data_IF_668822068049
#
_entry.id   IF_668822068049
#
_cell.length_a   1.000
_cell.length_b   1.000
_cell.length_c   1.000
_cell.angle_alpha   90.00
_cell.angle_beta   90.00
_cell.angle_gamma   90.00
#
_symmetry.space_group_name_H-M   'P 1'
#
loop_
_entity.id
_entity.type
_entity.pdbx_description
1 polymer ?
#
# COMPACT_ATOMS: atom_id res chain seq x y z
N UNK A 1 -24.26 -2.79 26.60
CA UNK A 1 -24.40 -2.76 24.86
C UNK A 1 -25.02 -3.96 24.40
N UNK A 2 -26.07 -4.11 23.23
CA UNK A 2 -25.94 -5.20 22.18
C UNK A 2 -25.01 -5.86 22.02
N UNK A 3 -25.02 -7.14 21.94
CA UNK A 3 -23.59 -7.73 21.82
C UNK A 3 -23.71 -7.41 20.12
N UNK A 4 -22.62 -6.51 19.44
CA UNK A 4 -22.62 -6.45 18.03
C UNK A 4 -21.84 -7.73 17.53
N UNK A 5 -22.34 -8.31 16.58
CA UNK A 5 -21.27 -9.40 15.77
C UNK A 5 -20.72 -9.21 15.14
N UNK A 6 -19.15 -9.41 15.44
CA UNK A 6 -18.24 -9.10 14.77
C UNK A 6 -18.14 -9.44 13.27
N UNK A 7 -18.82 -10.83 13.01
CA UNK A 7 -19.06 -11.08 11.83
C UNK A 7 -19.77 -10.49 10.47
N UNK A 8 -21.16 -10.08 11.26
CA UNK A 8 -22.35 -8.53 10.90
C UNK A 8 -21.49 -7.67 10.48
N UNK A 9 -20.63 -7.28 11.27
CA UNK A 9 -19.86 -5.69 11.04
C UNK A 9 -18.73 -6.30 9.82
N UNK A 10 -17.70 -6.81 9.64
CA UNK A 10 -16.81 -7.13 9.01
C UNK A 10 -17.97 -7.24 6.95
N UNK A 11 -19.04 -8.09 7.13
CA UNK A 11 -20.12 -8.46 5.89
C UNK A 11 -20.14 -6.85 5.58
N UNK A 12 -20.91 -5.77 6.59
CA UNK A 12 -21.29 -4.63 6.27
C UNK A 12 -19.78 -3.51 5.99
N UNK A 13 -19.00 -3.77 6.46
CA UNK A 13 -17.15 -3.27 5.81
C UNK A 13 -17.35 -3.70 5.01
N UNK A 14 -17.09 -4.79 4.32
CA UNK A 14 -16.69 -5.36 3.04
C UNK A 14 -17.54 -4.91 1.74
N UNK A 15 -18.91 -4.15 2.00
CA UNK A 15 -19.17 -3.53 1.14
C UNK A 15 -18.62 -1.86 0.25
N UNK A 16 -17.36 -1.57 1.98
CA UNK A 16 -16.67 -0.18 1.39
C UNK A 16 -15.73 -0.67 0.35
N UNK A 17 -15.72 -0.09 -1.08
CA UNK A 17 -14.46 -0.75 -1.94
C UNK A 17 -13.63 0.54 -1.31
N UNK A 18 -12.49 -0.22 -1.02
CA UNK A 18 -10.84 0.43 -0.59
C UNK A 18 -10.07 0.14 -1.77
N UNK A 19 -9.04 1.27 -2.03
CA UNK A 19 -7.84 0.64 -2.68
C UNK A 19 -7.28 -0.46 -1.61
N UNK A 20 -5.57 -1.13 -2.32
CA UNK A 20 -5.15 -1.87 -1.76
C UNK A 20 -3.64 -1.16 -1.51
N UNK A 21 -2.99 -1.31 -0.26
CA UNK A 21 -1.81 -0.91 -0.19
C UNK A 21 -0.48 -2.18 0.52
N UNK A 22 0.45 -1.71 -0.20
CA UNK A 22 1.43 -2.43 0.76
C UNK A 22 2.09 -1.76 1.73
N UNK A 23 2.23 -1.42 2.83
CA UNK A 23 3.39 -1.28 3.86
C UNK A 23 4.42 -1.32 3.72
N UNK A 24 5.74 -1.01 3.93
CA UNK A 24 7.15 -1.29 4.19
C UNK A 24 8.36 -0.89 4.94
N UNK A 25 8.43 -1.20 5.76
CA UNK A 25 9.61 -0.69 6.74
C UNK A 25 11.06 -1.85 6.52
N UNK A 26 11.80 -1.22 7.54
CA UNK A 26 12.88 -1.97 8.19
C UNK A 26 13.25 -2.53 9.77
N UNK A 27 13.58 -3.79 9.63
CA UNK A 27 13.03 -5.17 10.39
C UNK A 27 14.84 -5.20 10.83
N UNK A 28 15.40 -4.20 11.42
CA UNK A 28 16.64 -4.19 11.37
C UNK A 28 17.32 -3.65 9.70
N UNK A 29 18.10 -4.61 9.00
CA UNK A 29 18.53 -4.64 8.48
C UNK A 29 17.90 -5.18 7.13
N UNK A 30 16.87 -5.63 7.16
CA UNK A 30 15.66 -6.47 6.36
C UNK A 30 14.15 -5.52 6.11
N UNK A 31 14.45 -5.53 4.82
CA UNK A 31 13.09 -5.09 4.27
C UNK A 31 11.87 -5.49 4.79
N UNK A 32 10.91 -5.35 5.60
CA UNK A 32 9.22 -6.22 5.83
C UNK A 32 7.64 -5.44 5.60
N UNK A 33 7.09 -5.77 5.13
CA UNK A 33 5.91 -5.57 4.33
C UNK A 33 4.41 -6.26 4.63
N UNK A 34 3.38 -5.47 4.72
CA UNK A 34 2.21 -5.96 4.94
C UNK A 34 1.37 -5.31 4.46
N UNK A 35 -0.28 -6.22 3.81
CA UNK A 35 -0.80 -5.49 2.77
C UNK A 35 -2.17 -4.92 3.57
N UNK A 36 -2.55 -3.86 3.30
CA UNK A 36 -3.21 -3.21 3.84
C UNK A 36 -4.31 -2.26 3.22
N UNK A 37 -5.62 -2.43 3.52
CA UNK A 37 -6.56 -1.30 3.02
C UNK A 37 -7.40 -0.46 3.80
N UNK A 38 -6.50 -0.10 4.96
CA UNK A 38 -6.91 0.66 5.95
C UNK A 38 -6.01 2.10 5.96
N UNK A 39 -5.78 2.28 4.67
CA UNK A 39 -5.02 3.26 4.59
C UNK A 39 -6.03 4.95 3.74
N UNK A 40 -5.63 5.96 4.83
CA UNK A 40 -6.35 7.13 4.32
C UNK A 40 -5.82 8.31 4.35
N UNK A 41 -5.96 9.61 3.52
CA UNK A 41 -5.33 10.55 3.88
C UNK A 41 -5.97 11.41 4.70
N UNK A 42 -5.42 12.23 5.09
CA UNK A 42 -6.25 12.88 6.64
C UNK A 42 -5.63 14.46 6.64
N UNK A 43 -4.90 15.42 5.77
CA UNK A 43 -4.23 16.62 6.22
C UNK A 43 -3.22 16.43 4.65
N UNK A 44 -3.49 18.00 4.22
CA UNK A 44 -2.50 18.60 3.13
C UNK A 44 -1.71 19.80 3.89
N UNK A 45 -1.58 19.89 5.18
CA UNK A 45 -1.06 21.16 4.85
C UNK A 45 -0.61 20.86 6.81
N UNK A 46 0.18 20.17 7.64
CA UNK A 46 1.22 19.36 6.63
C UNK A 46 0.29 18.44 6.20
N UNK A 47 1.15 17.40 5.19
CA UNK A 47 0.57 16.68 4.74
C UNK A 47 0.84 15.04 5.31
N UNK A 48 -0.59 14.70 5.77
CA UNK A 48 -0.70 13.51 6.98
C UNK A 48 -1.70 12.47 6.40
N UNK A 49 -1.35 11.22 6.45
CA UNK A 49 -1.64 9.98 5.90
C UNK A 49 -2.10 8.96 7.50
N UNK A 50 -2.68 8.31 7.49
CA UNK A 50 -3.37 7.25 8.70
C UNK A 50 -3.09 6.15 7.85
N UNK A 51 -2.44 5.19 8.49
CA UNK A 51 -2.98 3.49 8.66
C UNK A 51 -3.50 3.10 9.75
N UNK A 52 -3.99 2.17 10.38
CA UNK A 52 -4.26 1.88 10.76
C UNK A 52 -4.02 -0.19 11.09
N UNK A 53 -3.46 -0.31 12.06
CA UNK A 53 -2.52 -2.04 12.11
C UNK A 53 -2.96 -2.42 13.39
N UNK A 54 -3.51 -3.60 13.25
CA UNK A 54 -3.48 -4.49 14.11
C UNK A 54 -2.33 -4.73 15.22
N UNK A 55 -2.88 -4.63 16.39
CA UNK A 55 -1.49 -4.41 17.47
C UNK A 55 -0.52 -5.88 17.16
N UNK A 56 -1.16 -7.22 17.37
CA UNK A 56 -0.14 -8.27 17.02
C UNK A 56 0.42 -8.61 15.65
N UNK A 57 -0.19 -7.91 14.80
CA UNK A 57 0.62 -7.89 13.40
C UNK A 57 2.46 -7.71 13.70
N UNK A 58 2.37 -8.55 12.82
CA UNK A 58 4.58 -8.79 13.32
C UNK A 58 5.32 -7.56 12.32
N UNK A 59 4.50 -6.37 11.27
CA UNK A 59 5.09 -5.29 11.24
C UNK A 59 5.41 -4.36 12.80
N UNK A 60 4.48 -4.24 13.54
CA UNK A 60 4.20 -3.32 14.58
C UNK A 60 5.51 -2.87 15.21
N UNK A 61 6.33 -4.19 15.51
CA UNK A 61 7.38 -4.05 16.53
C UNK A 61 9.00 -3.13 16.10
N UNK A 62 8.64 -3.31 14.50
CA UNK A 62 9.67 -3.03 13.31
C UNK A 62 9.42 -1.63 12.90
N UNK A 63 7.77 -1.02 12.88
CA UNK A 63 6.96 0.37 12.94
C UNK A 63 7.58 1.22 14.43
N UNK A 64 7.47 0.63 15.57
CA UNK A 64 7.69 1.45 16.57
C UNK A 64 8.98 1.62 16.65
N UNK A 65 10.26 0.62 16.18
CA UNK A 65 11.72 0.87 16.26
C UNK A 65 11.97 1.99 15.21
N UNK A 66 11.34 1.83 13.78
CA UNK A 66 12.03 2.74 12.90
C UNK A 66 11.03 4.56 12.81
N UNK A 67 9.82 4.30 13.87
CA UNK A 67 9.17 5.41 13.85
C UNK A 67 9.06 5.93 11.74
N UNK A 68 8.83 4.74 11.11
CA UNK A 68 9.02 5.47 9.82
C UNK A 68 8.50 4.39 8.48
N UNK A 69 7.98 4.47 7.38
CA UNK A 69 7.09 3.42 6.92
C UNK A 69 7.16 3.80 5.26
N UNK A 70 7.11 3.17 4.24
CA UNK A 70 6.50 3.49 2.81
C UNK A 70 4.95 3.00 2.78
N UNK A 71 4.30 3.35 1.86
CA UNK A 71 3.18 3.00 1.27
C UNK A 71 3.43 2.85 0.07
N UNK A 72 3.32 1.72 -0.46
CA UNK A 72 3.07 1.14 -1.89
C UNK A 72 1.52 1.05 -2.36
N UNK A 73 1.13 2.05 -2.93
CA UNK A 73 -0.08 1.96 -3.73
C UNK A 73 -0.13 0.70 -4.58
N UNK A 74 -0.61 -0.17 -4.82
CA UNK A 74 -0.90 -1.43 -5.68
C UNK A 74 -1.80 -1.45 -7.10
N UNK A 75 -0.74 -1.76 -7.53
CA UNK A 75 -2.12 -1.71 -8.93
C UNK A 75 -2.25 -3.22 -9.21
N UNK A 76 -3.74 -2.99 -10.71
CA UNK A 76 -4.61 -4.04 -10.72
C UNK A 76 -3.99 -5.46 -11.26
N UNK A 77 -2.61 -5.62 -11.89
CA UNK A 77 -1.87 -6.76 -11.79
C UNK A 77 -1.04 -7.30 -10.97
N UNK A 78 -1.28 -6.38 -9.61
CA UNK A 78 -0.30 -7.07 -8.23
C UNK A 78 -1.61 -7.66 -7.09
N UNK A 79 -1.88 -8.36 -7.61
CA UNK A 79 -3.23 -8.85 -6.71
C UNK A 79 -2.21 -10.20 -6.23
N UNK A 80 -1.30 -10.96 -6.89
CA UNK A 80 -0.43 -12.02 -5.78
C UNK A 80 0.84 -11.48 -4.93
N UNK A 81 0.93 -10.11 -5.35
CA UNK A 81 1.58 -9.63 -4.38
C UNK A 81 0.71 -9.37 -2.92
N UNK A 82 -0.32 -8.63 -3.33
CA UNK A 82 -1.47 -7.85 -2.25
C UNK A 82 -1.74 -9.13 -1.42
N UNK A 83 -2.25 -10.76 -2.07
CA UNK A 83 -2.19 -11.76 -1.00
C UNK A 83 -0.76 -12.51 -0.64
N UNK A 84 -0.14 -11.97 -1.01
CA UNK A 84 1.46 -12.62 -0.34
C UNK A 84 1.73 -12.43 1.28
N UNK A 85 1.90 -10.64 0.69
CA UNK A 85 1.88 -9.61 1.64
C UNK A 85 0.96 -9.59 3.10
N UNK A 86 -0.57 -10.27 2.62
CA UNK A 86 -1.65 -10.17 3.66
C UNK A 86 -1.30 -11.60 4.37
N UNK A 87 -0.29 -12.87 3.61
CA UNK A 87 -0.10 -13.77 4.54
C UNK A 87 -0.73 -14.93 4.19
N UNK A 88 -1.80 -15.05 2.64
CA UNK A 88 -2.23 -15.69 2.56
C UNK A 88 -1.45 -16.80 1.62
N UNK A 89 -1.76 -18.32 1.84
CA UNK A 89 -1.35 -19.30 1.03
C UNK A 89 -0.81 -18.91 -0.63
N UNK A 90 0.45 -18.71 -0.99
CA UNK A 90 0.38 -18.50 -2.21
C UNK A 90 0.15 -20.31 -3.14
N UNK A 91 -0.41 -20.52 -3.73
CA UNK A 91 -0.50 -21.95 -4.88
C UNK A 91 0.92 -21.73 -5.51
N UNK A 92 1.84 -22.69 -5.09
CA UNK A 92 3.08 -22.77 -5.38
C UNK A 92 3.20 -24.25 -6.75
N UNK A 93 3.39 -23.43 -7.76
CA UNK A 93 3.04 -25.08 -8.78
C UNK A 93 4.50 -25.51 -8.45
N UNK A 94 5.53 -25.51 -7.58
CA UNK A 94 6.65 -26.35 -7.74
C UNK A 94 6.50 -27.29 -6.42
N UNK A 95 5.95 -28.54 -6.56
CA UNK A 95 6.33 -29.78 -5.48
C UNK A 95 7.23 -29.39 -4.24
N UNK A 96 7.75 -28.04 -3.80
CA UNK A 96 8.81 -27.90 -2.51
C UNK A 96 8.11 -27.01 -1.38
N UNK A 97 6.95 -27.98 -0.94
CA UNK A 97 6.49 -27.63 0.47
C UNK A 97 7.34 -27.05 1.56
N UNK A 98 8.08 -25.91 1.77
CA UNK A 98 8.63 -25.64 3.05
C UNK A 98 7.50 -26.08 4.22
N UNK A 99 7.67 -27.48 4.80
CA UNK A 99 7.36 -27.88 5.70
C UNK A 99 7.43 -26.91 6.99
N UNK A 100 5.93 -26.86 7.52
CA UNK A 100 5.07 -26.11 8.75
C UNK A 100 6.46 -26.37 10.06
N UNK A 101 7.32 -25.57 10.08
CA UNK A 101 8.37 -25.46 11.54
C UNK A 101 9.56 -25.14 11.28
N UNK A 102 10.24 -25.40 9.82
CA UNK A 102 11.79 -24.94 9.96
C UNK A 102 11.83 -23.07 10.05
N UNK A 103 12.46 -23.19 11.41
CA UNK A 103 12.72 -21.25 11.66
C UNK A 103 13.84 -20.88 10.45
N UNK A 104 14.57 -21.76 9.34
CA UNK A 104 15.27 -21.33 8.41
C UNK A 104 14.42 -21.12 6.91
N UNK A 105 13.18 -21.52 6.76
CA UNK A 105 12.20 -20.77 5.95
C UNK A 105 11.84 -19.61 6.05
N UNK A 106 12.77 -18.81 5.74
CA UNK A 106 12.86 -17.11 5.63
C UNK A 106 11.28 -16.45 5.10
N UNK A 107 10.45 -16.09 6.55
CA UNK A 107 9.37 -15.66 5.96
C UNK A 107 9.20 -14.69 4.39
N UNK A 108 8.85 -15.35 3.97
CA UNK A 108 8.74 -14.75 2.11
C UNK A 108 8.14 -13.07 2.69
N UNK A 109 7.45 -12.61 3.64
CA UNK A 109 7.48 -10.86 3.79
C UNK A 109 8.66 -10.40 4.08
N UNK A 110 9.49 -11.39 5.01
CA UNK A 110 11.37 -10.59 4.99
C UNK A 110 11.94 -10.36 3.63
N UNK A 111 11.44 -11.36 3.06
CA UNK A 111 12.14 -10.76 1.51
C UNK A 111 11.11 -10.07 0.79
N UNK A 112 10.64 -9.30 0.87
CA UNK A 112 9.22 -8.70 0.17
C UNK A 112 8.73 -9.83 -1.18
N UNK A 113 8.21 -10.54 -0.18
CA UNK A 113 7.42 -11.79 -1.66
C UNK A 113 8.08 -11.91 -2.94
N UNK A 114 9.40 -11.74 -2.70
CA UNK A 114 10.50 -12.01 -3.68
C UNK A 114 9.72 -10.88 -4.91
N UNK A 115 9.28 -9.77 -4.64
CA UNK A 115 9.12 -8.63 -5.44
C UNK A 115 10.53 -8.08 -6.03
N UNK A 116 10.65 -7.19 -6.50
CA UNK A 116 11.82 -6.08 -6.54
C UNK A 116 11.47 -4.88 -6.35
N UNK A 117 12.15 -4.17 -5.76
CA UNK A 117 12.17 -3.24 -4.82
C UNK A 117 13.35 -2.62 -4.88
N UNK A 118 13.47 -1.23 -4.65
CA UNK A 118 14.60 -0.08 -4.41
C UNK A 118 14.64 0.72 -3.26
N UNK A 119 15.48 1.11 -2.65
CA UNK A 119 15.72 2.27 -1.76
C UNK A 119 15.04 3.90 -2.77
N UNK A 120 13.70 3.79 -1.65
CA UNK A 120 12.94 5.65 -2.44
C UNK A 120 14.31 6.61 -1.57
N UNK A 121 13.68 8.00 -1.69
CA UNK A 121 14.30 9.11 -1.39
C UNK A 121 14.81 8.84 -0.16
N UNK A 122 14.00 8.48 0.78
CA UNK A 122 14.23 8.72 2.48
C UNK A 122 14.71 7.60 3.00
N UNK A 123 15.16 6.40 1.97
CA UNK A 123 15.96 5.72 2.14
C UNK A 123 14.76 4.21 2.88
N UNK A 124 13.73 4.63 2.41
CA UNK A 124 12.64 3.46 3.27
C UNK A 124 12.70 2.44 1.55
N UNK A 125 12.03 0.83 2.11
CA UNK A 125 12.00 -0.04 0.56
C UNK A 125 10.77 0.31 -0.03
N UNK A 126 10.99 0.64 -0.96
CA UNK A 126 10.14 0.84 -2.29
C UNK A 126 9.64 -0.44 -3.49
N UNK A 127 8.45 -0.65 -3.45
CA UNK A 127 8.38 -1.56 -4.11
C UNK A 127 8.02 -1.13 -5.83
N UNK A 128 9.13 -1.85 -6.86
CA UNK A 128 9.06 -1.37 -8.12
C UNK A 128 7.56 -1.47 -8.91
N UNK A 129 6.58 -2.32 -8.66
CA UNK A 129 5.49 -2.70 -9.36
C UNK A 129 4.44 -1.66 -8.72
N UNK A 130 4.94 -0.69 -7.27
CA UNK A 130 3.56 0.29 -7.36
C UNK A 130 3.05 1.22 -8.29
N UNK A 131 2.15 1.48 -8.06
CA UNK A 131 1.69 2.66 -9.08
C UNK A 131 2.13 3.90 -8.30
N UNK A 132 1.94 3.83 -7.54
CA UNK A 132 2.15 5.08 -6.78
C UNK A 132 3.07 4.57 -5.45
N UNK A 133 4.21 5.67 -4.42
CA UNK A 133 4.90 5.36 -3.25
C UNK A 133 4.73 6.73 -2.42
N UNK A 134 4.58 6.53 -1.34
CA UNK A 134 4.62 7.88 0.34
C UNK A 134 5.65 6.74 0.94
N UNK A 135 6.70 8.04 0.98
CA UNK A 135 7.37 7.47 1.90
C UNK A 135 7.44 8.40 3.91
N UNK A 136 6.68 8.41 4.81
CA UNK A 136 6.36 8.76 6.08
C UNK A 136 6.96 8.36 7.21
N UNK A 137 7.17 9.62 7.91
CA UNK A 137 7.48 10.03 9.06
C UNK A 137 6.14 9.65 10.44
N UNK A 138 6.11 8.61 11.46
CA UNK A 138 5.11 8.38 12.19
C UNK A 138 5.02 9.60 13.11
N UNK A 139 4.07 10.86 13.21
CA UNK A 139 4.27 11.45 13.89
C UNK A 139 3.51 11.62 15.49
N UNK A 140 2.30 10.71 15.23
CA UNK A 140 1.05 10.23 16.65
C UNK A 140 0.92 8.76 16.32
N UNK A 141 0.25 7.93 17.47
CA UNK A 141 0.08 6.76 17.49
C UNK A 141 -1.55 6.84 18.48
N UNK A 142 -2.18 6.24 17.95
CA UNK A 142 -3.85 6.48 18.76
C UNK A 142 -3.85 4.86 18.60
N UNK A 143 -4.05 4.48 20.00
CA UNK A 143 -5.17 3.15 20.10
C UNK A 143 -6.65 2.84 19.99
N UNK A 144 -6.70 2.55 19.03
CA UNK A 144 -8.28 2.54 18.72
C UNK A 144 -8.65 0.80 18.48
N UNK A 145 -9.43 0.56 19.39
CA UNK A 145 -9.90 -0.83 20.25
C UNK A 145 -8.44 -2.11 20.06
N UNK A 146 -8.92 -3.34 19.04
CA UNK A 146 -7.69 -4.15 18.91
C UNK A 146 -6.77 -3.67 17.69
N UNK A 147 -6.69 -2.46 17.38
CA UNK A 147 -5.82 -1.50 16.39
C UNK A 147 -5.50 -0.33 16.86
N UNK A 148 -3.97 0.13 16.43
CA UNK A 148 -3.50 1.45 16.30
C UNK A 148 -3.19 2.03 14.91
N UNK A 149 -3.95 3.39 15.41
CA UNK A 149 -3.90 4.58 14.44
C UNK A 149 -2.58 4.94 14.13
N UNK A 150 -2.24 4.59 13.21
CA UNK A 150 -0.47 5.10 13.11
C UNK A 150 -0.42 7.08 11.87
N UNK A 151 -0.38 7.59 12.56
CA UNK A 151 -0.67 9.10 11.88
C UNK A 151 1.06 9.46 11.28
N UNK A 152 0.86 9.99 10.23
CA UNK A 152 2.30 9.84 9.64
C UNK A 152 2.46 11.21 8.47
N UNK A 153 3.60 11.81 8.78
CA UNK A 153 3.62 12.83 7.78
C UNK A 153 4.46 12.19 6.72
N UNK A 154 3.86 12.84 5.49
CA UNK A 154 4.48 12.48 4.50
C UNK A 154 5.48 13.29 4.37
N UNK A 155 6.70 12.65 3.68
CA UNK A 155 8.25 12.85 3.41
C UNK A 155 8.49 13.28 2.40
N UNK A 156 8.13 12.17 1.42
CA UNK A 156 8.43 12.15 -0.07
C UNK A 156 7.49 11.20 -0.62
N UNK A 157 6.93 11.33 -2.24
CA UNK A 157 6.04 11.08 -3.06
C UNK A 157 6.45 10.26 -4.19
N UNK A 158 5.87 9.52 -4.86
CA UNK A 158 6.63 8.92 -5.97
C UNK A 158 5.17 8.78 -6.80
N UNK A 159 4.66 9.22 -7.89
CA UNK A 159 3.32 8.99 -8.63
C UNK A 159 4.05 8.18 -9.84
N UNK A 160 3.33 7.32 -10.82
CA UNK A 160 3.81 6.50 -11.75
C UNK A 160 4.63 5.16 -11.73
N UNK A 161 4.43 4.33 -12.55
CA UNK A 161 5.59 3.49 -12.49
C UNK A 161 6.69 3.39 -12.05
N UNK A 162 7.39 2.80 -10.36
CA UNK A 162 8.55 3.55 -10.25
C UNK A 162 9.59 2.56 -10.58
N UNK A 163 9.55 3.00 -12.23
CA UNK A 163 10.46 2.56 -13.25
C UNK A 163 11.85 3.19 -13.00
N UNK A 164 13.31 2.61 -12.97
CA UNK A 164 14.29 2.69 -12.78
C UNK A 164 14.85 4.62 -13.52
N UNK A 165 15.29 5.27 -12.47
CA UNK A 165 16.29 6.05 -12.92
C UNK A 165 15.22 7.29 -13.06
N UNK A 166 14.70 8.05 -12.04
CA UNK A 166 14.72 9.41 -12.06
C UNK A 166 13.19 9.96 -12.54
N UNK A 167 12.09 8.86 -12.25
CA UNK A 167 11.09 9.08 -11.55
C UNK A 167 10.58 10.34 -10.64
N UNK A 168 9.90 11.63 -11.11
CA UNK A 168 9.75 12.45 -10.13
C UNK A 168 9.35 12.24 -8.58
N UNK A 169 10.65 12.41 -8.37
CA UNK A 169 10.03 12.62 -6.31
C UNK A 169 9.97 13.69 -5.98
N UNK A 170 8.31 14.22 -6.10
CA UNK A 170 7.52 15.24 -5.31
C UNK A 170 8.19 15.58 -4.21
N UNK A 171 9.26 16.38 -3.88
CA UNK A 171 9.26 16.82 -2.11
C UNK A 171 8.03 17.86 -2.09
N UNK A 172 7.85 17.83 -0.62
CA UNK A 172 6.82 18.14 0.37
C UNK A 172 6.93 19.87 -0.25
N UNK A 173 7.99 20.40 -0.78
CA UNK A 173 8.30 21.57 -0.71
C UNK A 173 7.97 22.39 -2.33
N UNK A 174 7.81 21.31 -3.31
CA UNK A 174 8.10 22.10 -4.87
C UNK A 174 6.61 22.91 -5.11
N UNK A 175 7.00 24.24 -5.22
CA UNK A 175 6.13 25.18 -5.73
C UNK A 175 5.24 24.78 -6.82
N UNK A 176 3.79 24.49 -6.79
CA UNK A 176 3.05 24.27 -7.56
C UNK A 176 2.63 24.77 -8.97
N UNK A 177 3.85 25.30 -9.34
CA UNK A 177 3.67 26.13 -10.60
C UNK A 177 4.38 25.16 -12.11
N UNK A 178 4.21 24.00 -12.01
CA UNK A 178 4.08 23.38 -13.14
C UNK A 178 3.20 22.38 -13.73
N UNK A 179 2.34 23.16 -14.54
CA UNK A 179 1.09 22.69 -15.35
C UNK A 179 1.91 21.71 -16.46
N UNK A 180 2.62 20.61 -16.13
CA UNK A 180 3.64 19.98 -16.73
C UNK A 180 2.62 18.92 -17.99
N UNK A 181 2.17 19.69 -18.86
CA UNK A 181 1.11 19.26 -20.11
C UNK A 181 2.33 18.33 -20.88
N UNK A 182 3.18 17.04 -20.22
CA UNK A 182 4.11 16.41 -21.00
C UNK A 182 3.86 14.86 -20.45
N UNK A 183 2.69 14.34 -19.79
CA UNK A 183 2.82 12.96 -19.45
C UNK A 183 2.21 12.28 -21.37
N UNK A 184 3.70 11.74 -21.80
CA UNK A 184 3.87 10.64 -22.83
C UNK A 184 2.30 9.85 -23.10
N UNK A 185 1.77 10.07 -23.98
CA UNK A 185 0.44 9.06 -24.04
C UNK A 185 1.04 7.37 -23.50
N UNK A 186 0.69 7.16 -22.26
CA UNK A 186 0.64 6.16 -21.47
C UNK A 186 -0.49 5.96 -20.53
N UNK A 187 -1.64 4.82 -21.19
CA UNK A 187 -2.69 4.87 -20.10
C UNK A 187 -2.36 4.95 -18.32
N UNK A 188 -3.13 5.83 -18.25
CA UNK A 188 -2.94 6.23 -16.11
C UNK A 188 -2.68 4.31 -15.87
N UNK A 189 -1.93 4.20 -14.60
CA UNK A 189 -2.07 2.92 -14.38
C UNK A 189 -3.59 2.62 -13.18
N UNK A 190 -4.01 1.19 -13.68
CA UNK A 190 -5.51 0.84 -12.82
C UNK A 190 -5.45 0.38 -11.56
N UNK A 191 -5.70 1.54 -10.32
CA UNK A 191 -5.38 0.46 -8.83
C UNK A 191 -6.00 -0.84 -8.59
N UNK A 192 -5.38 -1.58 -7.66
CA UNK A 192 -6.18 -2.69 -7.41
C UNK A 192 -7.28 -2.38 -6.11
N UNK A 193 -8.43 -2.96 -6.61
CA UNK A 193 -9.57 -2.22 -5.95
C UNK A 193 -10.16 -4.04 -4.77
N UNK A 194 -10.43 -3.59 -3.88
CA UNK A 194 -10.57 -4.40 -2.78
C UNK A 194 -12.02 -4.11 -2.50
N UNK A 195 -13.00 -5.30 -2.53
CA UNK A 195 -14.21 -5.06 -2.17
C UNK A 195 -15.25 -6.64 -1.91
N UNK A 196 -15.98 -7.00 -1.23
CA UNK A 196 -16.73 -8.11 -1.00
C UNK A 196 -15.86 -9.47 -0.79
N UNK A 197 -14.75 -9.07 -0.07
CA UNK A 197 -13.47 -10.05 0.19
C UNK A 197 -13.24 -10.90 -0.90
N UNK A 198 -12.63 -9.63 -2.19
CA UNK A 198 -12.09 -9.90 -2.77
C UNK A 198 -11.72 -8.93 -3.86
N UNK A 199 -10.50 -9.24 -4.84
CA UNK A 199 -9.46 -8.06 -5.50
C UNK A 199 -10.38 -7.85 -6.81
N UNK A 200 -10.68 -6.48 -7.19
CA UNK A 200 -11.35 -6.10 -8.66
C UNK A 200 -10.61 -5.63 -9.35
N UNK A 201 -10.85 -5.40 -10.67
CA UNK A 201 -10.54 -4.49 -11.70
C UNK A 201 -11.52 -3.47 -11.75
N UNK A 202 -11.19 -2.24 -12.26
CA UNK A 202 -11.69 -0.88 -12.55
C UNK A 202 -11.95 -1.43 -14.22
N UNK A 203 -13.47 -2.06 -14.93
CA UNK A 203 -13.56 -1.93 -17.11
C UNK A 203 -13.66 -0.07 -16.89
N UNK A 204 -12.49 0.22 -18.03
CA UNK A 204 -12.42 1.77 -18.68
C UNK A 204 -13.91 2.21 -19.09
N UNK A 205 -14.49 1.10 -19.15
CA UNK A 205 -16.03 1.31 -20.39
C UNK A 205 -16.52 2.94 -19.89
N UNK A 206 -16.28 3.29 -18.86
CA UNK A 206 -17.02 4.53 -18.21
C UNK A 206 -16.07 5.87 -19.08
N UNK A 207 -14.92 6.27 -19.07
CA UNK A 207 -14.64 6.88 -19.63
C UNK A 207 -14.82 7.65 -21.12
N UNK A 208 -15.62 7.07 -21.88
CA UNK A 208 -15.62 7.32 -23.50
C UNK A 208 -17.16 8.35 -23.35
N UNK A 209 -17.92 7.66 -21.91
CA UNK A 209 -19.16 8.44 -21.89
C UNK A 209 -19.71 10.25 -21.23
N UNK A 210 -18.39 10.20 -21.02
CA UNK A 210 -18.16 11.75 -20.46
C UNK A 210 -17.81 12.64 -21.34
N UNK A 211 -16.76 12.62 -21.93
CA UNK A 211 -16.49 13.46 -23.20
C UNK A 211 -17.20 12.98 -24.50
N UNK A 212 -18.04 12.55 -24.53
CA UNK A 212 -19.44 12.88 -25.71
C UNK A 212 -20.58 13.87 -25.28
N UNK A 213 -20.10 13.94 -24.01
CA UNK A 213 -21.65 14.98 -23.55
C UNK A 213 -21.16 16.33 -23.04
N UNK A 214 -20.14 16.60 -23.46
CA UNK A 214 -19.20 17.87 -23.21
C UNK A 214 -19.41 18.72 -24.35
N UNK A 215 -19.53 18.43 -25.77
CA UNK A 215 -19.65 19.19 -26.66
C UNK A 215 -20.81 19.16 -27.58
N UNK A 216 -21.81 19.38 -26.79
CA UNK A 216 -23.83 19.48 -27.05
C UNK A 216 -24.12 20.61 -26.35
#
# INVERSE_FOLDING_TARGET
MPDFDAETFRTVLRRFATGVAVVTTWDGDRPWGTTVNSFSSVSLRPPLVLVAFDRNRRIVPALLQTGRYAVNILGEGSRGLADCFAGAPVPSDDSTTPSDGDPSSGDRRAQLCGAEWRLGVTGLPILVDAIAALECTVVDVHPAGDHDLYVAQVDAATAGPVAGDAAGALAADAPRDATSDSMAAGAEPMPLIYYSGRYLRIERAIAHELEGKAER
#
